data_IF_124929907605
#
_entry.id   IF_124929907605
#
_cell.length_a   1.000
_cell.length_b   1.000
_cell.length_c   1.000
_cell.angle_alpha   90.00
_cell.angle_beta   90.00
_cell.angle_gamma   90.00
#
_symmetry.space_group_name_H-M   'P 1'
#
loop_
_entity.id
_entity.type
_entity.pdbx_description
1 polymer ?
#
# COMPACT_ATOMS: atom_id res chain seq x y z
N UNK A 1 -10.82 -2.73 -2.84
CA UNK A 1 -9.73 -2.80 -1.57
C UNK A 1 -10.54 -2.71 -0.59
N UNK A 2 -10.77 -3.48 0.92
CA UNK A 2 -10.89 -3.74 2.29
C UNK A 2 -10.36 -2.13 2.81
N UNK A 3 -10.76 -1.27 3.70
CA UNK A 3 -10.18 -0.16 4.34
C UNK A 3 -9.37 0.80 3.16
N UNK A 4 -9.42 0.91 2.25
CA UNK A 4 -8.73 2.02 1.66
C UNK A 4 -9.38 3.64 1.73
N UNK A 5 -10.42 3.44 1.71
CA UNK A 5 -11.48 4.72 2.17
C UNK A 5 -11.60 5.01 3.50
N UNK A 6 -11.21 4.37 4.45
CA UNK A 6 -11.64 4.39 5.93
C UNK A 6 -10.60 5.02 6.76
N UNK A 7 -9.55 5.53 6.56
CA UNK A 7 -8.49 6.48 6.45
C UNK A 7 -7.48 5.49 7.49
N UNK A 8 -7.72 4.64 7.77
CA UNK A 8 -6.99 3.38 7.81
C UNK A 8 -5.64 3.26 6.80
N UNK A 9 -4.36 2.42 7.62
CA UNK A 9 -3.15 1.69 7.01
C UNK A 9 -4.09 0.35 6.29
N UNK A 10 -3.82 0.32 4.59
CA UNK A 10 -5.27 -0.86 4.92
C UNK A 10 -3.63 -2.09 5.11
N UNK A 11 -2.74 -2.34 4.64
CA UNK A 11 -1.47 -2.81 5.06
C UNK A 11 -1.14 -3.25 6.43
N UNK A 12 -1.84 -2.20 7.47
CA UNK A 12 -1.42 -1.87 8.94
C UNK A 12 -2.33 -2.00 9.53
N UNK A 13 -3.17 -2.54 9.79
CA UNK A 13 -5.01 -1.62 10.52
C UNK A 13 -4.77 -0.89 11.73
N UNK A 14 -3.51 -1.93 12.32
CA UNK A 14 -3.89 -1.28 13.81
C UNK A 14 -2.60 -0.23 14.30
N UNK A 15 -2.03 0.79 12.88
CA UNK A 15 -1.15 1.22 12.93
C UNK A 15 -1.58 2.56 13.44
N UNK A 16 -1.70 3.19 15.02
CA UNK A 16 -1.91 4.35 15.08
C UNK A 16 -1.00 5.18 15.05
N UNK A 17 -0.60 6.02 14.29
CA UNK A 17 0.37 6.96 14.66
C UNK A 17 0.46 7.79 15.67
N UNK A 18 1.19 7.82 16.66
CA UNK A 18 1.16 8.83 17.64
C UNK A 18 0.64 10.41 17.48
N UNK A 19 -0.78 10.34 17.72
CA UNK A 19 -1.59 11.62 16.84
C UNK A 19 -0.75 12.84 18.11
N UNK A 20 0.44 13.27 18.90
CA UNK A 20 0.57 13.56 19.41
C UNK A 20 2.28 14.07 19.38
N UNK A 21 3.05 14.41 17.89
CA UNK A 21 4.11 14.83 17.92
C UNK A 21 4.01 15.91 17.16
N UNK A 22 4.22 17.26 17.80
CA UNK A 22 4.30 18.67 17.20
C UNK A 22 5.23 19.03 16.00
N UNK A 23 6.00 18.14 15.97
CA UNK A 23 7.70 18.27 15.14
C UNK A 23 7.48 17.28 14.24
N UNK A 24 6.28 16.01 14.05
CA UNK A 24 6.21 14.84 12.75
C UNK A 24 6.40 15.65 11.56
N UNK A 25 7.91 16.04 10.91
CA UNK A 25 8.30 16.35 9.26
C UNK A 25 6.67 15.92 8.90
N UNK A 26 6.00 17.10 8.02
CA UNK A 26 5.27 16.94 7.50
C UNK A 26 5.79 15.82 6.48
N UNK A 27 4.70 14.47 5.94
CA UNK A 27 5.28 13.71 4.97
C UNK A 27 5.18 14.59 3.61
N UNK A 28 6.31 14.33 3.16
CA UNK A 28 6.68 14.91 2.11
C UNK A 28 5.42 15.04 0.66
N UNK A 29 5.12 16.09 0.51
CA UNK A 29 3.96 16.55 -0.01
C UNK A 29 3.82 16.10 -1.34
N UNK A 30 4.21 14.77 -1.28
CA UNK A 30 4.42 13.94 -3.35
C UNK A 30 2.72 14.27 -3.82
N UNK A 31 3.29 15.31 -4.56
CA UNK A 31 2.09 16.16 -5.36
C UNK A 31 1.59 14.92 -6.69
N UNK A 32 1.73 14.15 -6.54
CA UNK A 32 0.86 12.63 -7.25
C UNK A 32 -0.62 12.70 -7.06
N UNK A 33 -1.05 13.97 -8.13
CA UNK A 33 -2.81 13.92 -8.00
C UNK A 33 -3.17 12.57 -8.61
N UNK A 34 -3.19 11.95 -7.51
CA UNK A 34 -4.16 10.46 -7.58
C UNK A 34 -6.17 11.01 -8.30
N UNK A 35 -5.78 10.43 -9.08
CA UNK A 35 -7.75 11.04 -10.14
C UNK A 35 -8.90 10.97 -8.89
N UNK A 36 -9.51 12.18 -9.12
CA UNK A 36 -10.65 12.31 -8.09
C UNK A 36 -12.14 11.48 -8.69
N UNK A 37 -12.72 10.52 -7.94
CA UNK A 37 -13.34 9.39 -8.48
C UNK A 37 -14.66 9.73 -7.19
N UNK A 38 -15.73 9.43 -8.00
CA UNK A 38 -16.97 9.87 -7.29
C UNK A 38 -17.59 9.73 -5.94
N UNK A 39 -18.31 10.47 -5.56
CA UNK A 39 -18.99 10.65 -4.05
C UNK A 39 -20.20 9.64 -3.85
N UNK A 40 -20.68 8.98 -4.35
CA UNK A 40 -22.01 8.67 -4.30
C UNK A 40 -22.30 7.32 -3.28
N UNK A 41 -21.30 7.06 -2.77
CA UNK A 41 -21.94 5.57 -1.97
C UNK A 41 -21.38 5.40 -0.76
N UNK A 42 -20.76 6.90 -0.10
CA UNK A 42 -19.67 6.39 0.98
C UNK A 42 -20.04 7.48 2.39
N UNK A 43 -21.18 7.77 2.07
CA UNK A 43 -21.54 8.89 3.47
C UNK A 43 -22.34 7.88 4.65
N UNK A 44 -22.81 6.48 4.48
CA UNK A 44 -23.01 5.45 5.76
C UNK A 44 -22.27 5.28 6.30
N UNK A 45 -21.25 4.76 5.83
CA UNK A 45 -19.33 4.24 6.65
C UNK A 45 -18.78 5.09 7.22
N UNK A 46 -19.01 6.43 6.49
CA UNK A 46 -18.42 7.41 7.36
C UNK A 46 -18.86 8.29 8.47
N UNK A 47 -20.17 8.08 8.69
CA UNK A 47 -20.56 8.25 9.68
C UNK A 47 -20.61 7.92 11.24
N UNK A 48 -20.11 6.18 11.06
CA UNK A 48 -20.11 5.45 12.26
C UNK A 48 -18.59 5.55 12.69
N UNK A 49 -17.42 5.78 11.40
CA UNK A 49 -15.98 5.96 11.98
C UNK A 49 -15.93 7.36 12.50
N UNK A 50 -16.35 8.46 11.67
CA UNK A 50 -16.05 9.92 11.89
C UNK A 50 -16.36 9.75 13.98
N UNK A 51 -17.44 8.98 14.17
CA UNK A 51 -17.93 9.24 15.45
C UNK A 51 -17.01 8.56 16.68
N UNK A 52 -16.28 7.73 15.98
CA UNK A 52 -15.09 6.69 16.91
C UNK A 52 -13.33 6.65 16.49
N UNK A 53 -13.28 7.56 15.32
CA UNK A 53 -11.55 8.38 15.48
C UNK A 53 -11.39 9.91 15.03
N UNK A 54 -12.43 10.12 14.78
CA UNK A 54 -12.04 11.67 15.02
C UNK A 54 -11.91 12.09 13.61
N UNK A 55 -12.19 13.28 13.45
CA UNK A 55 -12.57 14.23 11.72
C UNK A 55 -11.85 13.68 10.68
N UNK A 56 -12.58 13.10 10.09
CA UNK A 56 -12.04 12.71 8.43
C UNK A 56 -12.09 14.04 7.91
N UNK A 57 -11.15 14.26 6.90
CA UNK A 57 -11.25 15.28 6.61
C UNK A 57 -11.40 15.03 4.87
N UNK A 58 -12.77 15.41 4.30
CA UNK A 58 -13.12 14.49 3.05
C UNK A 58 -12.34 15.88 1.73
N UNK A 59 -10.92 16.32 2.38
CA UNK A 59 -9.97 16.86 1.44
C UNK A 59 -8.67 15.90 1.45
N UNK A 60 -8.78 14.96 2.21
CA UNK A 60 -7.06 14.69 2.22
C UNK A 60 -7.39 13.54 1.27
N UNK A 61 -6.70 13.84 0.05
CA UNK A 61 -6.10 13.49 -1.00
C UNK A 61 -4.99 11.93 -0.77
N UNK A 62 -4.85 11.47 0.74
CA UNK A 62 -4.29 10.32 1.11
C UNK A 62 -4.82 9.93 1.88
N UNK A 63 -5.47 8.58 1.92
CA UNK A 63 -6.66 8.09 3.31
C UNK A 63 -5.62 7.47 4.25
N UNK A 64 -4.35 7.44 4.07
CA UNK A 64 -3.05 7.20 4.46
C UNK A 64 -2.76 7.86 5.87
N UNK A 65 -2.71 7.28 7.09
CA UNK A 65 -1.87 7.88 8.20
C UNK A 65 -0.84 8.92 8.02
N UNK A 66 -1.11 9.80 9.14
CA UNK A 66 0.62 11.01 8.21
C UNK A 66 1.66 10.08 8.62
N UNK A 67 2.42 9.17 9.17
CA UNK A 67 3.00 8.21 9.82
C UNK A 67 3.53 7.04 8.91
N UNK A 68 2.11 6.97 8.18
CA UNK A 68 2.58 5.98 6.98
C UNK A 68 3.15 6.15 6.16
N UNK A 69 4.39 5.48 5.72
CA UNK A 69 5.66 6.07 5.03
C UNK A 69 5.73 4.87 3.95
N UNK A 70 5.15 5.19 2.51
CA UNK A 70 5.40 4.53 1.44
C UNK A 70 6.64 4.70 0.39
N UNK A 71 7.08 5.76 0.39
CA UNK A 71 7.59 6.85 -0.13
C UNK A 71 9.42 7.39 0.33
N UNK A 72 9.91 6.49 1.89
CA UNK A 72 10.58 7.61 2.14
C UNK A 72 11.64 7.15 1.67
N UNK A 73 12.08 6.02 0.69
CA UNK A 73 13.20 5.84 -0.11
C UNK A 73 13.55 6.29 -1.42
N UNK A 74 12.24 7.24 -1.76
CA UNK A 74 12.02 7.92 -3.12
C UNK A 74 13.27 8.82 -3.03
N UNK A 75 13.49 9.70 -2.30
CA UNK A 75 14.76 10.95 -2.14
C UNK A 75 15.45 10.46 -1.71
N UNK A 76 16.50 9.38 -0.90
CA UNK A 76 17.25 8.45 -0.82
C UNK A 76 17.88 7.97 -2.18
N UNK A 77 16.97 7.28 -2.88
CA UNK A 77 17.23 6.27 -3.87
C UNK A 77 17.43 7.42 -5.11
N UNK A 78 16.83 8.30 -5.47
CA UNK A 78 17.21 9.67 -6.68
C UNK A 78 18.60 10.46 -6.32
N UNK A 79 19.29 10.33 -4.82
CA UNK A 79 20.55 11.19 -4.85
C UNK A 79 21.50 10.59 -6.18
N UNK A 80 22.17 11.51 -6.96
CA UNK A 80 23.58 10.93 -7.83
C UNK A 80 24.14 10.00 -6.97
N UNK A 81 24.98 10.12 -5.87
CA UNK A 81 26.25 9.15 -5.21
C UNK A 81 25.13 8.31 -4.92
N UNK A 82 23.75 8.32 -4.64
CA UNK A 82 23.56 6.50 -4.34
C UNK A 82 23.29 5.75 -5.30
N UNK A 83 22.68 6.46 -6.34
CA UNK A 83 22.62 5.56 -7.73
C UNK A 83 23.79 5.71 -8.64
N UNK A 84 25.15 5.97 -8.35
CA UNK A 84 26.24 5.60 -9.23
C UNK A 84 27.02 4.50 -8.41
N UNK A 85 26.43 4.20 -6.89
CA UNK A 85 27.16 3.62 -5.82
C UNK A 85 26.52 1.92 -6.13
N UNK A 86 24.69 2.46 -6.60
CA UNK A 86 24.70 0.80 -6.94
C UNK A 86 24.43 0.65 -8.72
N UNK A 87 25.13 1.11 -8.92
CA UNK A 87 25.39 1.19 -10.43
C UNK A 87 24.31 1.68 -11.29
N UNK A 88 23.31 2.33 -10.76
CA UNK A 88 22.16 2.67 -11.98
C UNK A 88 22.86 4.19 -12.87
N UNK A 89 22.53 4.18 -14.06
CA UNK A 89 23.34 4.90 -15.03
C UNK A 89 22.23 6.00 -14.41
N UNK A 90 23.23 7.39 -15.01
CA UNK A 90 22.19 8.64 -14.61
C UNK A 90 21.50 9.22 -15.52
N UNK A 91 20.91 8.20 -16.80
CA UNK A 91 20.61 9.08 -17.59
C UNK A 91 19.04 7.98 -17.78
N UNK A 92 19.02 7.27 -16.62
CA UNK A 92 17.84 6.95 -16.59
C UNK A 92 16.53 7.76 -15.99
N UNK A 93 15.63 7.37 -15.82
CA UNK A 93 14.38 7.96 -15.13
C UNK A 93 14.79 8.09 -13.71
N UNK A 94 14.19 9.00 -13.03
CA UNK A 94 14.09 8.75 -11.28
C UNK A 94 13.01 7.70 -10.63
N UNK A 95 13.67 7.26 -9.99
CA UNK A 95 12.83 5.82 -8.86
C UNK A 95 11.94 6.30 -8.50
N UNK A 96 10.75 5.79 -8.71
CA UNK A 96 9.52 5.66 -7.99
C UNK A 96 9.15 4.33 -7.22
N UNK A 97 8.46 4.36 -6.03
CA UNK A 97 7.90 2.94 -5.38
C UNK A 97 7.27 2.20 -6.48
N UNK A 98 6.35 3.10 -7.42
CA UNK A 98 5.03 2.63 -8.17
C UNK A 98 5.18 3.11 -9.45
N UNK A 99 4.83 2.13 -10.08
CA UNK A 99 4.98 2.66 -11.82
C UNK A 99 3.72 2.80 -11.98
N UNK A 100 2.71 4.06 -12.34
CA UNK A 100 1.42 3.97 -12.59
C UNK A 100 1.13 3.69 -13.74
N UNK A 101 2.07 3.89 -15.15
CA UNK A 101 2.30 3.57 -16.19
C UNK A 101 1.99 1.86 -16.17
N UNK A 102 3.09 1.10 -15.08
CA UNK A 102 2.90 -0.45 -15.50
C UNK A 102 1.29 -0.44 -14.90
N UNK A 103 1.01 -0.45 -13.62
CA UNK A 103 -0.66 -0.47 -13.57
C UNK A 103 -1.10 -0.77 -14.16
N UNK A 104 -1.47 0.85 -15.02
CA UNK A 104 -2.84 0.54 -15.47
C UNK A 104 -2.90 0.12 -17.00
N UNK A 105 -1.69 -0.48 -17.33
CA UNK A 105 -1.64 -1.37 -18.57
C UNK A 105 -1.37 -3.09 -18.30
N UNK A 106 -1.58 -3.19 -17.05
CA UNK A 106 -0.97 -4.65 -16.43
C UNK A 106 -2.46 -4.92 -16.87
N UNK A 107 -2.32 -6.73 -17.38
CA UNK A 107 -3.31 -7.48 -17.51
C UNK A 107 -3.43 -8.60 -16.84
N UNK A 108 -4.20 -9.19 -15.78
CA UNK A 108 -3.99 -10.24 -15.03
C UNK A 108 -4.17 -11.59 -15.74
N UNK A 109 -3.16 -12.61 -15.93
CA UNK A 109 -2.99 -13.91 -16.69
C UNK A 109 -3.74 -14.96 -15.90
N UNK A 110 -3.33 -15.16 -14.92
CA UNK A 110 -3.69 -16.41 -13.61
C UNK A 110 -4.47 -15.62 -12.54
N UNK A 111 -5.85 -16.45 -12.02
CA UNK A 111 -6.79 -15.99 -11.15
C UNK A 111 -6.26 -16.89 -10.13
N UNK A 112 -6.20 -18.05 -10.50
CA UNK A 112 -6.14 -19.26 -9.14
C UNK A 112 -4.70 -20.09 -9.56
N UNK A 113 -4.16 -19.94 -8.54
CA UNK A 113 -2.56 -20.43 -8.53
C UNK A 113 -2.65 -21.46 -7.64
N UNK A 114 -3.26 -22.14 -7.30
CA UNK A 114 -3.72 -23.52 -6.25
C UNK A 114 -3.13 -24.34 -7.31
N UNK A 115 -3.00 -24.81 -8.72
CA UNK A 115 -2.80 -25.86 -9.68
C UNK A 115 -1.30 -25.99 -9.45
N UNK A 116 -0.43 -24.67 -9.23
CA UNK A 116 1.09 -24.69 -9.51
C UNK A 116 1.35 -25.02 -8.19
N UNK A 117 0.48 -24.46 -6.77
CA UNK A 117 1.42 -24.62 -5.44
C UNK A 117 1.01 -26.15 -5.47
N UNK A 118 0.15 -26.78 -5.82
CA UNK A 118 -0.40 -28.28 -6.09
C UNK A 118 0.75 -28.89 -6.49
N UNK A 119 1.39 -29.09 -7.65
CA UNK A 119 2.60 -29.53 -8.44
C UNK A 119 3.85 -29.36 -7.71
N UNK A 120 3.89 -28.21 -7.16
CA UNK A 120 4.94 -27.46 -6.01
C UNK A 120 5.07 -28.57 -4.97
N UNK A 121 4.06 -29.10 -4.18
CA UNK A 121 3.90 -29.89 -3.10
C UNK A 121 4.11 -31.34 -3.66
N UNK A 122 3.30 -31.93 -4.42
CA UNK A 122 3.57 -33.01 -5.07
C UNK A 122 4.82 -33.39 -5.35
N UNK A 123 5.83 -32.76 -6.13
CA UNK A 123 7.24 -32.70 -6.34
C UNK A 123 7.77 -32.74 -5.20
N UNK A 124 7.93 -32.92 -3.94
CA UNK A 124 8.50 -33.34 -2.61
C UNK A 124 10.05 -33.08 -3.02
N UNK A 125 10.16 -31.88 -4.12
CA UNK A 125 11.63 -31.25 -3.87
C UNK A 125 11.55 -29.68 -3.13
N UNK A 126 10.27 -29.09 -2.84
CA UNK A 126 10.30 -27.93 -2.50
C UNK A 126 9.53 -27.70 -0.40
N UNK A 127 9.99 -27.03 0.05
CA UNK A 127 9.86 -26.27 0.98
C UNK A 127 8.72 -24.56 1.06
N UNK A 128 7.42 -25.21 1.49
CA UNK A 128 6.91 -23.75 0.80
C UNK A 128 6.72 -23.43 2.13
N UNK A 129 6.32 -22.00 2.09
CA UNK A 129 5.63 -21.64 3.48
C UNK A 129 4.51 -20.52 2.78
N UNK A 130 3.06 -20.09 3.53
CA UNK A 130 2.71 -18.99 3.01
C UNK A 130 2.06 -18.31 4.45
N UNK A 131 2.62 -17.02 4.57
CA UNK A 131 2.54 -15.95 5.73
C UNK A 131 1.79 -15.03 5.40
N UNK A 132 0.85 -14.45 6.35
CA UNK A 132 -0.19 -13.15 6.31
C UNK A 132 0.20 -12.14 7.34
N UNK A 133 -0.14 -10.84 7.56
CA UNK A 133 -0.17 -9.98 8.22
C UNK A 133 -1.40 -10.31 8.93
N UNK A 134 -1.59 -10.66 10.11
CA UNK A 134 -2.88 -10.95 10.74
C UNK A 134 -4.15 -9.81 10.75
N UNK A 135 -3.18 -8.42 10.59
CA UNK A 135 -3.98 -7.29 10.76
C UNK A 135 -3.67 -6.11 9.15
N UNK A 136 -3.32 -7.32 8.31
CA UNK A 136 -3.19 -6.72 6.80
C UNK A 136 -4.85 -7.28 6.13
N UNK A 137 -5.42 -5.80 5.49
CA UNK A 137 -6.85 -5.84 5.53
C UNK A 137 -7.12 -6.61 3.36
N UNK A 138 -5.51 -5.60 2.50
CA UNK A 138 -5.42 -5.64 1.40
C UNK A 138 -5.28 -7.37 1.28
N UNK A 139 -4.63 -8.36 1.65
CA UNK A 139 -4.06 -9.81 1.65
C UNK A 139 -4.51 -10.31 2.83
N UNK A 140 -5.52 -10.36 3.26
CA UNK A 140 -5.56 -11.18 4.35
C UNK A 140 -5.57 -12.28 5.05
N UNK A 141 -5.47 -13.00 5.80
CA UNK A 141 -4.99 -14.53 7.01
C UNK A 141 -6.52 -14.80 6.37
N UNK A 142 -7.64 -14.65 6.31
CA UNK A 142 -8.86 -15.27 5.60
C UNK A 142 -9.19 -15.61 4.52
N UNK A 143 -8.33 -14.34 3.50
CA UNK A 143 -8.64 -14.96 1.98
C UNK A 143 -7.59 -15.66 1.73
N UNK A 144 -6.44 -15.94 2.31
CA UNK A 144 -5.44 -16.98 2.30
C UNK A 144 -5.65 -18.36 3.30
N UNK A 145 -6.70 -18.73 4.27
CA UNK A 145 -7.04 -19.51 4.88
C UNK A 145 -8.05 -20.42 3.95
N UNK A 146 -8.32 -20.37 2.82
CA UNK A 146 -9.38 -21.04 1.70
C UNK A 146 -8.85 -22.43 1.28
N UNK A 147 -8.87 -23.58 1.95
CA UNK A 147 -8.56 -24.66 1.75
C UNK A 147 -9.80 -25.43 1.82
#
# INVERSE_FOLDING_TARGET
>A
MANYYTGLDPYFLYFSCYLDQPDGTNPLSNTNKIPKYSKNSIDFQIKHLKRRFGKFDNNQTNPLPACSHYDDMVTWLNRRDVKSAIHVPLMVQNYATCSTDVEAHYVTEIDDVSPFVLDAIQSNRLKIVFFNGDVDSVCNVVHNSQV
#
